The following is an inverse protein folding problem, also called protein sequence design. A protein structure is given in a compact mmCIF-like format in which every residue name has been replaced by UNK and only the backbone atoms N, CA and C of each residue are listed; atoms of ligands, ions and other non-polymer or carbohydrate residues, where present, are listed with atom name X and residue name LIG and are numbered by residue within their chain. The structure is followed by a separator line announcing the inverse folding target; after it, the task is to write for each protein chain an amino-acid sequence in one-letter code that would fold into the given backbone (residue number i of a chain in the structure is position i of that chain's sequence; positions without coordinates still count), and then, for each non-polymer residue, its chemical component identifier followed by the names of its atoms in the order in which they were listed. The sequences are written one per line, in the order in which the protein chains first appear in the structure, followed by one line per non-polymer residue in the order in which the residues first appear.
data_IF_254443437115
#
_entry.id   IF_254443437115
#
_cell.length_a   1.000
_cell.length_b   1.000
_cell.length_c   1.000
_cell.angle_alpha   90.00
_cell.angle_beta   90.00
_cell.angle_gamma   90.00
#
_symmetry.space_group_name_H-M   'P 1'
#
loop_
_entity.id
_entity.type
_entity.pdbx_description
1 polymer ?
#
# COMPACT_ATOMS: atom_id res chain seq x y z
N UNK A 1 71.65 37.34 -7.05
CA UNK A 1 72.15 35.68 -6.69
C UNK A 1 70.76 35.66 -6.24
N UNK A 2 69.99 34.62 -6.92
CA UNK A 2 68.36 34.16 -5.63
C UNK A 2 68.25 33.06 -6.39
N UNK A 3 68.18 31.96 -5.57
CA UNK A 3 68.41 30.29 -6.10
C UNK A 3 66.78 30.18 -5.72
N UNK A 4 66.42 29.71 -6.34
CA UNK A 4 64.42 29.11 -6.37
C UNK A 4 64.48 28.01 -5.98
N UNK A 5 63.36 28.21 -4.42
CA UNK A 5 62.84 27.00 -3.85
C UNK A 5 62.33 26.32 -4.55
N UNK A 6 62.52 25.39 -4.92
CA UNK A 6 61.67 24.29 -5.61
C UNK A 6 60.67 23.66 -5.17
N UNK A 7 59.63 23.51 -5.02
CA UNK A 7 58.53 23.26 -4.35
C UNK A 7 58.25 22.13 -4.44
N UNK A 8 58.59 21.37 -2.68
CA UNK A 8 58.19 20.25 -1.86
C UNK A 8 56.87 19.32 -2.14
N UNK A 9 55.93 20.28 -2.92
CA UNK A 9 54.56 19.78 -2.94
C UNK A 9 54.44 18.87 -4.20
N UNK A 10 54.48 18.90 -4.88
CA UNK A 10 54.25 17.93 -5.88
C UNK A 10 54.41 16.54 -6.15
N UNK A 11 55.53 16.15 -4.70
CA UNK A 11 55.73 14.89 -4.88
C UNK A 11 54.77 13.89 -3.83
N UNK A 12 54.12 14.74 -2.99
CA UNK A 12 53.11 14.08 -1.93
C UNK A 12 52.34 14.11 -2.76
N UNK A 13 51.79 15.00 -3.60
CA UNK A 13 50.39 14.75 -4.30
C UNK A 13 50.19 13.24 -5.44
N UNK A 14 51.56 13.11 -6.18
CA UNK A 14 52.07 11.92 -6.84
C UNK A 14 51.58 10.21 -5.56
N UNK A 15 52.32 10.52 -4.89
CA UNK A 15 52.00 9.19 -4.04
C UNK A 15 50.84 9.11 -3.54
N UNK A 16 49.89 10.22 -3.24
CA UNK A 16 48.45 10.18 -2.95
C UNK A 16 47.67 10.07 -3.64
N UNK A 17 47.84 9.85 -4.91
CA UNK A 17 47.31 9.63 -6.34
C UNK A 17 47.20 7.49 -6.56
N UNK A 18 48.44 6.96 -5.91
CA UNK A 18 48.82 6.02 -6.37
C UNK A 18 48.44 5.16 -5.36
N UNK A 19 48.08 5.51 -4.29
CA UNK A 19 47.71 4.90 -3.38
C UNK A 19 46.20 4.69 -3.28
N UNK A 20 45.20 5.74 -3.79
CA UNK A 20 44.39 5.62 -3.41
C UNK A 20 43.86 4.66 -5.25
N UNK A 21 44.60 4.91 -6.06
CA UNK A 21 44.34 4.01 -7.10
C UNK A 21 44.62 2.21 -6.88
N UNK A 22 45.02 2.30 -5.98
CA UNK A 22 45.68 0.91 -5.58
C UNK A 22 44.48 0.08 -4.56
N UNK A 23 43.49 1.00 -3.83
CA UNK A 23 42.35 1.03 -3.16
C UNK A 23 41.29 0.29 -3.49
N UNK A 24 40.88 1.11 -5.29
CA UNK A 24 39.76 0.93 -5.87
C UNK A 24 40.02 -0.41 -6.41
N UNK A 25 41.33 -0.98 -7.17
CA UNK A 25 41.29 -2.21 -7.96
C UNK A 25 40.93 -3.70 -6.59
N UNK A 26 40.75 -3.03 -5.31
CA UNK A 26 40.59 -4.31 -3.98
C UNK A 26 39.29 -4.49 -4.09
N UNK A 27 38.54 -3.80 -4.16
CA UNK A 27 36.99 -3.52 -4.29
C UNK A 27 35.76 -4.30 -4.97
N UNK A 28 36.37 -4.77 -6.36
CA UNK A 28 35.91 -5.28 -7.54
C UNK A 28 36.07 -7.26 -7.56
N UNK A 29 36.57 -7.50 -6.40
CA UNK A 29 36.82 -9.09 -6.30
C UNK A 29 35.28 -9.39 -5.44
N UNK A 30 34.07 -8.76 -5.56
CA UNK A 30 32.78 -9.58 -4.66
C UNK A 30 32.39 -10.47 -5.77
N UNK A 31 32.60 -11.78 -5.51
CA UNK A 31 31.95 -13.01 -6.17
C UNK A 31 30.71 -12.47 -5.77
N UNK A 32 30.05 -12.18 -7.11
CA UNK A 32 28.68 -12.56 -7.51
C UNK A 32 28.22 -14.04 -7.24
N UNK A 33 27.82 -14.47 -6.29
CA UNK A 33 27.71 -15.54 -5.96
C UNK A 33 25.75 -15.73 -6.11
N UNK A 34 25.35 -15.43 -7.41
CA UNK A 34 23.83 -15.53 -7.68
C UNK A 34 23.30 -16.34 -6.79
N UNK A 35 22.36 -15.97 -5.99
CA UNK A 35 21.42 -16.70 -5.31
C UNK A 35 20.19 -16.52 -6.03
N UNK A 36 20.36 -18.07 -6.92
CA UNK A 36 19.41 -18.30 -7.33
C UNK A 36 18.36 -18.74 -6.21
N UNK A 37 17.40 -17.51 -6.48
CA UNK A 37 16.32 -17.68 -5.70
C UNK A 37 15.34 -18.60 -6.48
N UNK A 38 15.57 -19.73 -6.63
CA UNK A 38 14.66 -20.70 -7.03
C UNK A 38 13.44 -20.16 -6.68
N UNK A 39 12.54 -19.07 -7.93
CA UNK A 39 11.15 -18.85 -7.59
C UNK A 39 10.50 -20.01 -7.42
N UNK A 40 10.19 -20.39 -6.22
CA UNK A 40 8.49 -21.13 -6.46
C UNK A 40 7.89 -20.72 -7.20
N UNK A 41 7.33 -21.52 -8.10
CA UNK A 41 5.86 -20.97 -8.95
C UNK A 41 5.25 -21.20 -8.09
N UNK A 42 4.57 -19.73 -7.87
CA UNK A 42 3.38 -18.92 -7.10
C UNK A 42 2.24 -19.92 -8.02
N UNK A 43 1.39 -20.62 -7.40
CA UNK A 43 0.36 -21.26 -7.87
C UNK A 43 -0.29 -19.74 -8.35
N UNK A 44 -0.25 -19.41 -9.89
CA UNK A 44 -1.49 -18.72 -10.63
C UNK A 44 -2.91 -19.06 -10.26
N UNK A 45 -3.01 -18.45 -8.85
CA UNK A 45 -4.26 -18.28 -8.60
C UNK A 45 -5.23 -18.03 -9.51
N UNK A 46 -6.50 -17.83 -9.93
CA UNK A 46 -7.35 -17.36 -11.29
C UNK A 46 -7.34 -16.32 -10.09
N UNK A 47 -7.33 -15.25 -10.66
CA UNK A 47 -7.75 -13.90 -10.57
C UNK A 47 -8.95 -13.10 -10.34
N UNK A 48 -9.66 -14.36 -11.14
CA UNK A 48 -11.03 -14.13 -11.57
C UNK A 48 -12.05 -14.86 -10.64
N UNK A 49 -11.32 -15.48 -9.87
CA UNK A 49 -12.03 -16.75 -8.66
C UNK A 49 -13.05 -15.65 -7.69
N UNK A 50 -14.64 -15.94 -8.03
CA UNK A 50 -15.21 -15.67 -7.35
C UNK A 50 -14.81 -16.05 -5.37
N UNK A 51 -14.73 -15.04 -4.67
CA UNK A 51 -14.31 -15.66 -3.56
C UNK A 51 -14.99 -16.34 -2.82
N UNK A 52 -14.55 -17.91 -2.01
CA UNK A 52 -15.29 -18.29 -1.03
C UNK A 52 -14.76 -17.87 0.23
N UNK A 53 -16.04 -18.00 1.40
CA UNK A 53 -15.84 -17.41 2.66
C UNK A 53 -14.53 -17.85 2.86
N UNK A 54 -13.70 -19.25 3.03
CA UNK A 54 -12.50 -19.47 3.28
C UNK A 54 -11.12 -18.81 2.54
N UNK A 55 -11.45 -18.40 1.64
CA UNK A 55 -10.40 -17.25 0.95
C UNK A 55 -10.37 -15.89 0.44
N UNK A 56 -11.43 -15.41 1.46
CA UNK A 56 -12.04 -13.78 1.24
C UNK A 56 -11.82 -13.40 2.88
N UNK A 57 -11.31 -11.98 2.62
CA UNK A 57 -10.89 -11.43 3.55
C UNK A 57 -12.35 -9.82 3.67
N UNK A 58 -12.68 -9.30 4.52
CA UNK A 58 -13.83 -8.10 5.06
C UNK A 58 -12.83 -7.11 5.29
N UNK A 59 -13.23 -6.30 4.37
CA UNK A 59 -12.39 -5.24 4.23
C UNK A 59 -13.15 -4.12 4.33
N UNK A 60 -13.26 -3.14 5.97
CA UNK A 60 -14.27 -2.19 6.28
C UNK A 60 -13.30 -0.95 5.71
N UNK A 61 -14.07 -0.06 4.84
CA UNK A 61 -13.25 1.08 4.12
C UNK A 61 -13.95 2.62 5.00
N UNK A 62 -13.91 3.58 5.76
CA UNK A 62 -14.21 4.56 6.30
C UNK A 62 -14.33 5.48 5.03
N UNK A 63 -15.05 6.68 4.53
CA UNK A 63 -15.18 7.51 3.71
C UNK A 63 -15.32 8.74 4.48
N UNK A 64 -14.68 9.43 5.14
CA UNK A 64 -14.41 10.51 5.59
C UNK A 64 -14.43 11.72 5.24
N UNK A 65 -15.96 12.79 5.18
CA UNK A 65 -16.06 14.05 4.40
C UNK A 65 -15.11 14.62 4.43
N UNK A 66 -14.61 15.70 3.65
CA UNK A 66 -13.77 16.98 4.05
C UNK A 66 -14.93 17.77 4.07
N UNK A 67 -14.96 18.64 5.30
CA UNK A 67 -15.85 19.28 6.17
C UNK A 67 -15.32 20.69 5.95
N UNK A 68 -14.42 20.91 5.26
CA UNK A 68 -14.26 21.96 4.91
C UNK A 68 -15.42 22.71 3.67
N UNK A 69 -16.18 21.69 2.92
CA UNK A 69 -16.87 21.49 1.55
C UNK A 69 -18.05 21.44 1.68
N UNK A 70 -19.07 22.06 0.90
CA UNK A 70 -20.05 21.66 0.80
C UNK A 70 -20.39 20.27 0.69
N UNK A 71 -21.44 19.53 0.68
CA UNK A 71 -21.41 18.06 0.05
C UNK A 71 -21.74 17.62 -0.97
N UNK A 72 -22.76 19.16 -1.47
CA UNK A 72 -23.31 18.70 -2.97
C UNK A 72 -21.88 19.19 -4.08
N UNK A 73 -21.12 20.22 -3.52
CA UNK A 73 -19.44 20.13 -4.44
C UNK A 73 -18.46 18.64 -4.26
N UNK A 74 -18.84 18.11 -3.07
CA UNK A 74 -18.24 16.90 -3.13
C UNK A 74 -18.62 15.47 -3.82
N UNK A 75 -19.98 15.52 -3.56
CA UNK A 75 -20.67 14.93 -4.55
C UNK A 75 -20.37 14.74 -6.30
N UNK A 76 -20.49 16.50 -6.60
CA UNK A 76 -20.48 16.68 -7.70
C UNK A 76 -19.09 16.40 -8.60
N UNK A 77 -18.12 16.30 -7.67
CA UNK A 77 -16.76 15.93 -7.66
C UNK A 77 -16.77 14.66 -7.77
N UNK A 78 -17.19 13.66 -7.24
CA UNK A 78 -17.18 11.90 -7.56
C UNK A 78 -17.90 11.79 -8.57
N UNK A 79 -18.74 12.37 -9.15
CA UNK A 79 -19.52 12.34 -10.17
C UNK A 79 -18.46 12.58 -11.50
N UNK A 80 -17.93 13.43 -11.42
CA UNK A 80 -16.75 14.21 -12.38
C UNK A 80 -15.88 13.01 -12.67
N UNK A 81 -15.25 12.38 -11.37
CA UNK A 81 -14.17 11.70 -11.53
C UNK A 81 -14.72 10.35 -11.71
N UNK A 82 -16.08 9.73 -11.78
CA UNK A 82 -16.28 8.47 -11.93
C UNK A 82 -16.08 7.26 -10.87
N UNK A 83 -16.34 7.73 -9.71
CA UNK A 83 -16.04 7.32 -8.65
C UNK A 83 -17.45 6.26 -8.71
N UNK A 84 -18.70 6.46 -8.46
CA UNK A 84 -19.81 5.79 -8.82
C UNK A 84 -19.82 4.72 -10.26
N UNK A 85 -19.03 5.09 -11.21
CA UNK A 85 -18.74 3.97 -12.33
C UNK A 85 -17.37 2.81 -11.69
N UNK A 86 -16.69 3.42 -11.31
CA UNK A 86 -15.74 2.34 -10.76
C UNK A 86 -15.93 2.02 -9.22
N UNK A 87 -16.78 2.59 -8.74
CA UNK A 87 -17.03 1.38 -7.10
C UNK A 87 -18.14 0.99 -7.06
N UNK A 88 -18.70 0.12 -6.02
CA UNK A 88 -17.42 -0.86 -6.27
C UNK A 88 -17.20 -1.85 -7.38
N UNK A 89 -15.91 -2.37 -7.32
CA UNK A 89 -15.05 -3.07 -8.66
C UNK A 89 -16.17 -4.24 -8.99
N UNK A 90 -16.49 -4.41 -10.42
CA UNK A 90 -16.97 -6.05 -10.63
C UNK A 90 -16.72 -7.05 -9.36
N UNK A 91 -17.36 -7.94 -9.20
CA UNK A 91 -16.70 -9.48 -8.42
C UNK A 91 -16.56 -8.93 -7.22
N UNK A 92 -16.84 -7.91 -6.70
CA UNK A 92 -16.55 -7.70 -5.14
C UNK A 92 -17.71 -7.69 -4.56
N UNK A 93 -18.07 -8.67 -3.53
CA UNK A 93 -19.50 -8.11 -2.87
C UNK A 93 -19.56 -6.97 -1.75
N UNK A 94 -20.54 -5.80 -1.62
CA UNK A 94 -20.96 -5.28 -1.01
C UNK A 94 -21.36 -5.84 0.46
N UNK A 95 -20.75 -6.20 1.32
CA UNK A 95 -21.28 -6.55 2.52
C UNK A 95 -22.29 -5.47 3.38
N UNK A 96 -21.74 -4.01 3.30
CA UNK A 96 -22.57 -3.42 4.04
C UNK A 96 -22.35 -1.77 3.56
N UNK A 97 -22.91 -0.87 3.93
CA UNK A 97 -23.06 0.84 3.12
C UNK A 97 -23.48 1.77 4.15
N UNK A 98 -22.96 2.12 4.89
CA UNK A 98 -23.43 2.93 5.86
C UNK A 98 -23.07 4.39 5.50
N UNK A 99 -24.23 5.16 6.06
CA UNK A 99 -23.74 6.55 6.78
C UNK A 99 -23.32 7.05 7.80
N UNK A 100 -22.04 6.87 8.32
CA UNK A 100 -21.98 7.78 9.58
C UNK A 100 -22.15 9.45 9.84
N UNK A 101 -23.44 9.48 10.59
CA UNK A 101 -23.48 11.15 10.64
C UNK A 101 -22.57 11.83 11.44
N UNK A 102 -21.73 13.25 10.82
CA UNK A 102 -20.80 13.84 11.28
C UNK A 102 -19.48 13.56 10.92
N UNK A 103 -19.15 12.47 10.15
CA UNK A 103 -18.02 11.52 9.71
C UNK A 103 -17.66 10.99 8.25
N UNK A 104 -19.12 10.43 7.55
CA UNK A 104 -19.06 10.37 6.44
C UNK A 104 -19.75 8.62 5.75
N UNK A 105 -19.42 7.79 5.39
CA UNK A 105 -19.68 6.62 4.81
C UNK A 105 -19.03 5.54 5.50
N UNK A 106 -19.14 4.52 5.58
CA UNK A 106 -18.57 3.47 5.98
C UNK A 106 -19.02 2.23 5.35
N UNK A 107 -18.13 1.67 4.41
CA UNK A 107 -18.42 0.69 3.32
C UNK A 107 -17.73 -0.82 3.82
N UNK A 108 -18.08 -1.95 4.28
CA UNK A 108 -17.81 -3.10 4.17
C UNK A 108 -17.48 -4.48 2.97
N UNK A 109 -16.77 -4.63 2.21
CA UNK A 109 -16.55 -5.50 0.97
C UNK A 109 -15.70 -6.87 1.23
N UNK A 110 -16.48 -7.40 0.90
CA UNK A 110 -15.98 -9.28 0.90
C UNK A 110 -15.28 -9.60 -0.26
N UNK A 111 -13.55 -9.81 -0.27
CA UNK A 111 -12.90 -9.93 -1.69
C UNK A 111 -12.00 -10.57 -1.04
N UNK A 112 -11.39 -11.54 -2.23
CA UNK A 112 -9.74 -11.65 -1.92
C UNK A 112 -9.08 -11.04 -1.66
N UNK A 113 -7.73 -10.91 -1.39
CA UNK A 113 -6.47 -10.03 -0.35
C UNK A 113 -5.74 -9.94 -1.73
N UNK A 114 -5.48 -10.34 -3.14
CA UNK A 114 -4.88 -10.24 -3.81
C UNK A 114 -5.62 -8.92 -4.76
N UNK A 115 -6.69 -8.38 -4.55
CA UNK A 115 -8.01 -7.61 -4.92
C UNK A 115 -7.38 -6.03 -4.26
N UNK A 116 -6.75 -6.05 -3.04
CA UNK A 116 -6.66 -5.06 -2.06
C UNK A 116 -6.15 -3.66 -2.95
N UNK A 117 -5.20 -3.62 -3.76
CA UNK A 117 -4.42 -3.15 -4.53
C UNK A 117 -5.63 -2.42 -5.82
N UNK A 118 -6.22 -3.51 -6.56
CA UNK A 118 -7.13 -2.98 -6.66
C UNK A 118 -8.73 -1.81 -6.24
N UNK A 119 -9.07 -2.13 -4.83
CA UNK A 119 -10.27 -1.97 -4.90
C UNK A 119 -9.38 0.15 -4.27
N UNK A 120 -8.05 -0.03 -3.40
CA UNK A 120 -7.57 1.03 -2.84
C UNK A 120 -7.18 2.08 -4.40
N UNK A 121 -6.44 1.28 -5.66
CA UNK A 121 -6.59 2.54 -6.33
C UNK A 121 -7.50 3.08 -7.23
N UNK A 122 -8.95 2.79 -6.97
CA UNK A 122 -10.14 3.31 -7.60
C UNK A 122 -10.31 4.76 -6.60
N UNK A 123 -9.93 4.57 -5.24
CA UNK A 123 -9.79 5.73 -4.28
C UNK A 123 -9.12 6.27 -4.73
N UNK A 124 -7.70 6.01 -5.29
CA UNK A 124 -6.73 7.17 -5.49
C UNK A 124 -7.28 7.93 -6.73
N UNK A 125 -7.78 7.85 -7.71
CA UNK A 125 -7.92 8.08 -8.95
C UNK A 125 -9.15 8.48 -9.24
N UNK A 126 -10.26 8.06 -8.26
CA UNK A 126 -11.63 8.73 -8.38
C UNK A 126 -12.17 9.29 -7.10
N UNK A 127 -11.73 9.54 -6.07
CA UNK A 127 -12.18 9.67 -4.73
C UNK A 127 -11.45 10.79 -4.15
N UNK A 128 -10.37 11.02 -5.06
CA UNK A 128 -8.83 12.17 -4.44
C UNK A 128 -9.74 13.11 -4.42
N UNK A 129 -9.66 13.61 -3.20
CA UNK A 129 -10.25 15.68 -2.72
C UNK A 129 -11.67 15.43 -2.07
N UNK A 130 -12.31 14.27 -2.11
CA UNK A 130 -13.82 14.17 -1.95
C UNK A 130 -13.91 13.47 -0.72
N UNK A 131 -12.93 12.65 -0.54
CA UNK A 131 -13.08 11.18 0.43
C UNK A 131 -11.87 11.51 1.56
N UNK A 132 -11.12 11.51 2.85
CA UNK A 132 -10.53 10.93 3.34
C UNK A 132 -10.86 9.01 3.55
N UNK A 133 -9.63 8.80 3.20
CA UNK A 133 -10.11 7.37 3.56
C UNK A 133 -9.18 6.30 4.40
N UNK A 134 -10.05 5.49 4.86
CA UNK A 134 -9.54 4.44 5.76
C UNK A 134 -9.42 2.80 5.50
N UNK A 135 -8.46 2.37 6.01
CA UNK A 135 -8.55 0.50 5.44
C UNK A 135 -8.44 -0.26 6.48
N UNK A 136 -9.30 -0.84 6.26
CA UNK A 136 -9.27 -2.22 7.76
C UNK A 136 -9.13 -3.21 7.40
N UNK A 137 -8.60 -4.31 7.52
CA UNK A 137 -9.08 -5.95 7.60
C UNK A 137 -10.31 -6.15 8.56
N UNK A 138 -11.00 -6.82 8.12
CA UNK A 138 -12.02 -6.86 9.81
C UNK A 138 -12.50 -8.82 9.29
N UNK A 139 -13.00 -8.91 10.43
CA UNK A 139 -13.48 -10.49 9.79
C UNK A 139 -15.01 -10.18 11.37
N UNK A 140 -15.74 -11.44 10.69
CA UNK A 140 -16.84 -11.49 11.44
C UNK A 140 -16.89 -12.10 12.57
N UNK A 141 -17.04 -11.65 13.63
CA UNK A 141 -17.11 -11.73 15.00
C UNK A 141 -18.57 -12.02 15.76
N UNK A 142 -19.79 -11.94 14.99
CA UNK A 142 -21.07 -12.20 15.41
C UNK A 142 -21.33 -13.03 16.34
N UNK A 143 -21.51 -13.86 15.34
CA UNK A 143 -21.72 -15.64 16.17
C UNK A 143 -20.92 -15.75 17.47
N UNK A 144 -19.62 -15.58 17.39
CA UNK A 144 -18.92 -15.74 18.53
C UNK A 144 -19.44 -14.92 19.80
N UNK A 145 -18.91 -13.22 19.34
CA UNK A 145 -19.56 -12.44 20.40
C UNK A 145 -20.77 -13.25 20.81
N UNK A 146 -22.22 -13.35 20.23
CA UNK A 146 -23.23 -13.46 20.58
C UNK A 146 -23.37 -15.06 21.96
N UNK A 147 -22.77 -16.31 21.33
CA UNK A 147 -22.46 -17.33 21.64
C UNK A 147 -21.92 -16.91 23.20
N UNK A 148 -20.77 -16.08 23.31
CA UNK A 148 -19.93 -15.87 24.28
C UNK A 148 -21.11 -15.14 25.58
N UNK A 149 -22.24 -13.89 24.40
CA UNK A 149 -22.95 -13.38 25.75
C UNK A 149 -24.20 -14.23 26.31
N UNK A 150 -24.47 -15.41 25.53
CA UNK A 150 -25.59 -16.55 25.51
C UNK A 150 -24.98 -17.37 26.82
N UNK A 151 -23.42 -17.44 26.51
CA UNK A 151 -23.28 -18.08 27.98
C UNK A 151 -23.07 -17.67 29.21
N UNK A 152 -22.97 -16.40 29.25
CA UNK A 152 -22.39 -15.57 30.52
C UNK A 152 -24.15 -15.08 31.19
N UNK A 153 -24.92 -15.46 30.15
CA UNK A 153 -26.16 -15.43 30.71
C UNK A 153 -26.78 -16.70 31.19
N UNK A 154 -26.44 -17.61 30.90
CA UNK A 154 -26.86 -19.04 31.41
C UNK A 154 -27.76 -19.67 30.49
N UNK A 155 -27.57 -19.12 29.17
CA UNK A 155 -28.74 -19.56 28.04
C UNK A 155 -27.69 -20.78 27.37
#
# INVERSE_FOLDING_TARGET
MGRAKRSCKAEVWVIRSLLIAAMIAAVLSFDSRAWAQTASPSPAGSENATPTPDTAILLTIFLKHDQSRPLGELNAQLERQGFYKAFPPAGVEVVSWYVMMGIGQVVTLRLPASRLREVNRIFETTAWGSYRTEFYATYDYKQVGIANHDKAQGK
#
